data_IF_306179456257
#
_entry.id   IF_306179456257
#
_cell.length_a   1.000
_cell.length_b   1.000
_cell.length_c   1.000
_cell.angle_alpha   90.00
_cell.angle_beta   90.00
_cell.angle_gamma   90.00
#
_symmetry.space_group_name_H-M   'P 1'
#
loop_
_entity.id
_entity.type
_entity.pdbx_description
1 polymer ?
#
# COMPACT_ATOMS: atom_id res chain seq x y z
N UNK A 1 23.07 -6.42 12.21
CA UNK A 1 22.12 -5.82 11.68
C UNK A 1 21.40 -5.13 12.50
N UNK A 2 20.85 -4.37 12.97
CA UNK A 2 19.70 -3.82 13.81
C UNK A 2 18.77 -4.54 14.38
N UNK A 3 18.56 -4.77 15.62
CA UNK A 3 17.64 -5.38 16.45
C UNK A 3 16.53 -5.23 15.77
N UNK A 4 15.14 -6.16 16.00
CA UNK A 4 13.79 -6.19 15.32
C UNK A 4 13.23 -5.48 16.29
N UNK A 5 13.41 -4.78 17.83
CA UNK A 5 12.73 -4.42 18.26
C UNK A 5 13.23 -2.48 18.00
N UNK A 6 14.65 -2.46 17.89
CA UNK A 6 14.84 -1.11 17.73
C UNK A 6 14.28 -0.64 16.27
N UNK A 7 14.24 -1.74 15.23
CA UNK A 7 13.35 -1.01 14.07
C UNK A 7 11.91 -0.75 14.23
N UNK A 8 11.27 -1.75 15.27
CA UNK A 8 10.07 -1.60 15.76
C UNK A 8 9.74 0.17 16.63
N UNK A 9 10.28 -0.20 16.77
CA UNK A 9 10.80 1.66 17.82
C UNK A 9 10.43 2.45 17.00
N UNK A 10 11.48 3.03 16.01
CA UNK A 10 11.45 4.27 14.69
C UNK A 10 10.24 3.95 14.28
N UNK A 11 9.27 2.82 13.93
CA UNK A 11 8.30 2.68 13.53
C UNK A 11 7.01 2.90 14.27
N UNK A 12 7.45 3.27 15.78
CA UNK A 12 6.43 3.60 16.14
C UNK A 12 5.38 4.91 16.10
N UNK A 13 3.91 4.43 16.12
CA UNK A 13 3.22 5.26 15.71
C UNK A 13 2.44 5.21 13.81
N UNK A 14 3.36 5.08 12.94
CA UNK A 14 2.79 4.91 11.82
C UNK A 14 2.29 3.44 11.59
N UNK A 15 1.53 2.59 12.44
CA UNK A 15 0.31 2.06 12.43
C UNK A 15 0.71 0.74 11.44
N UNK A 16 0.31 0.02 11.10
CA UNK A 16 0.40 -1.48 10.34
C UNK A 16 1.96 -1.83 10.04
N UNK A 17 2.18 -2.14 11.70
CA UNK A 17 3.27 -2.79 11.90
C UNK A 17 4.18 -4.23 11.18
N UNK A 18 2.77 -5.27 10.61
CA UNK A 18 3.99 -5.59 9.73
C UNK A 18 4.52 -5.21 8.28
N UNK A 19 4.36 -4.16 8.14
CA UNK A 19 5.30 -3.04 7.44
C UNK A 19 6.54 -3.31 7.64
N UNK A 20 7.01 -2.61 9.20
CA UNK A 20 8.30 -3.06 9.49
C UNK A 20 8.58 -4.50 9.58
N UNK A 21 8.06 -5.02 10.01
CA UNK A 21 8.29 -6.31 9.68
C UNK A 21 9.05 -7.07 8.57
N UNK A 22 8.50 -6.86 7.98
CA UNK A 22 8.39 -7.47 6.51
C UNK A 22 9.61 -7.02 5.94
N UNK A 23 9.76 -5.51 5.90
CA UNK A 23 10.60 -4.81 5.33
C UNK A 23 12.07 -5.24 5.87
N UNK A 24 12.03 -4.93 7.46
CA UNK A 24 13.46 -5.81 8.09
C UNK A 24 13.95 -7.05 7.88
N UNK A 25 12.99 -8.19 7.60
CA UNK A 25 12.93 -9.36 7.13
C UNK A 25 12.95 -9.56 5.46
N UNK A 26 12.78 -8.47 4.56
CA UNK A 26 13.69 -8.54 3.46
C UNK A 26 14.73 -7.73 3.19
N UNK A 27 14.90 -6.75 4.06
CA UNK A 27 16.68 -6.28 3.95
C UNK A 27 17.20 -7.21 4.54
N UNK A 28 17.22 -8.32 5.79
CA UNK A 28 18.06 -9.41 5.92
C UNK A 28 18.27 -9.94 4.74
N UNK A 29 17.32 -10.33 3.96
CA UNK A 29 17.34 -11.46 3.09
C UNK A 29 18.12 -10.60 1.95
N UNK A 30 17.82 -9.46 1.50
CA UNK A 30 19.07 -9.00 0.48
C UNK A 30 20.43 -8.66 0.97
N UNK A 31 21.06 -9.02 2.40
CA UNK A 31 21.94 -9.04 2.77
C UNK A 31 22.78 -10.50 2.22
N UNK A 32 21.86 -11.65 3.02
CA UNK A 32 21.95 -12.93 2.63
C UNK A 32 22.12 -13.35 1.35
N UNK A 33 21.46 -13.00 0.69
CA UNK A 33 21.30 -13.61 -0.89
C UNK A 33 21.53 -12.98 -1.93
N UNK A 34 21.75 -11.08 -1.55
CA UNK A 34 21.58 -10.38 -2.68
C UNK A 34 22.48 -9.62 -2.50
N UNK A 35 23.70 -9.47 -1.85
CA UNK A 35 24.85 -8.73 -1.59
C UNK A 35 24.82 -7.64 -1.19
N UNK A 36 23.48 -7.31 -0.31
CA UNK A 36 22.98 -6.60 0.10
C UNK A 36 22.21 -4.98 -0.50
N UNK A 37 22.12 -5.65 -1.89
CA UNK A 37 20.98 -4.82 -2.74
C UNK A 37 19.89 -5.72 -2.98
N UNK A 38 18.77 -4.62 -3.46
CA UNK A 38 17.79 -5.32 -4.12
C UNK A 38 17.76 -5.99 -5.54
N UNK A 39 17.28 -6.90 -5.04
CA UNK A 39 17.28 -7.87 -6.78
C UNK A 39 17.34 -7.06 -8.16
N UNK A 40 17.52 -7.13 -8.98
CA UNK A 40 16.91 -6.36 -10.01
C UNK A 40 15.92 -7.59 -11.21
N UNK A 41 15.74 -8.63 -10.64
CA UNK A 41 14.29 -9.61 -11.09
C UNK A 41 13.44 -9.44 -10.38
N UNK A 42 12.42 -9.14 -11.26
CA UNK A 42 11.12 -8.78 -10.80
C UNK A 42 10.56 -9.87 -9.92
N UNK A 43 10.98 -10.81 -10.05
CA UNK A 43 10.48 -12.44 -9.90
C UNK A 43 11.14 -12.92 -8.05
N UNK A 44 12.37 -12.30 -8.53
CA UNK A 44 13.04 -12.58 -7.02
C UNK A 44 13.01 -10.90 -6.05
N UNK A 45 12.62 -9.89 -6.32
CA UNK A 45 12.08 -8.45 -5.41
C UNK A 45 10.61 -9.09 -4.85
N UNK A 46 9.46 -9.46 -6.10
CA UNK A 46 8.31 -9.62 -5.02
C UNK A 46 8.48 -11.24 -4.62
N UNK A 47 9.15 -11.64 -4.55
CA UNK A 47 9.45 -13.08 -3.47
C UNK A 47 9.71 -12.12 -1.79
N UNK A 48 10.70 -10.86 -1.48
CA UNK A 48 10.50 -10.79 -0.55
C UNK A 48 9.54 -9.86 0.07
N UNK A 49 9.89 -10.74 1.86
CA UNK A 49 8.63 -10.25 2.42
C UNK A 49 7.96 -8.75 2.42
N UNK A 50 6.63 -8.80 1.63
CA UNK A 50 5.60 -7.23 1.79
C UNK A 50 6.13 -6.49 1.04
N UNK A 51 6.76 -7.36 0.17
CA UNK A 51 7.03 -6.57 -1.37
C UNK A 51 5.85 -7.09 -2.51
N UNK A 52 4.34 -6.29 -2.52
CA UNK A 52 3.64 -7.24 -3.71
C UNK A 52 4.05 -6.88 -4.90
N UNK A 53 3.38 -7.17 -5.78
CA UNK A 53 3.35 -6.96 -7.06
C UNK A 53 3.26 -5.33 -7.60
N UNK A 54 2.85 -4.44 -7.22
CA UNK A 54 2.50 -2.81 -7.87
C UNK A 54 3.69 -2.35 -7.02
N UNK A 55 4.16 -2.92 -5.42
CA UNK A 55 5.74 -2.43 -4.92
C UNK A 55 6.77 -2.79 -5.44
N UNK A 56 6.81 -3.97 -5.96
CA UNK A 56 7.86 -4.86 -7.15
C UNK A 56 8.44 -3.83 -8.21
N UNK A 57 6.98 -3.72 -8.84
CA UNK A 57 6.99 -2.99 -10.37
C UNK A 57 6.81 -1.53 -9.64
N UNK A 58 6.80 -0.27 -9.07
CA UNK A 58 6.75 0.53 -8.51
C UNK A 58 8.80 1.09 -7.85
N UNK A 59 9.23 -0.51 -7.50
CA UNK A 59 10.86 -0.35 -7.40
C UNK A 59 12.12 0.22 -8.33
N UNK A 60 11.18 -0.65 -9.34
CA UNK A 60 11.93 -1.45 -10.72
C UNK A 60 11.88 -0.05 -11.33
N UNK A 61 10.61 0.48 -11.83
CA UNK A 61 10.29 1.91 -12.70
C UNK A 61 10.51 3.02 -11.97
N UNK A 62 10.41 3.28 -10.87
CA UNK A 62 11.18 4.47 -10.33
C UNK A 62 12.53 5.01 -10.09
N UNK A 63 13.29 3.35 -9.78
CA UNK A 63 14.92 3.22 -9.14
C UNK A 63 15.85 3.42 -10.59
N UNK A 64 14.85 2.47 -11.57
CA UNK A 64 15.63 1.97 -12.64
C UNK A 64 14.93 2.16 -13.64
N UNK A 65 14.06 2.99 -14.21
CA UNK A 65 13.24 2.91 -15.15
C UNK A 65 13.08 1.80 -16.20
N UNK A 66 12.84 0.86 -15.52
CA UNK A 66 12.14 -0.37 -15.89
C UNK A 66 10.78 -0.08 -16.36
N UNK A 67 10.26 -0.91 -17.11
CA UNK A 67 8.90 -0.58 -17.88
C UNK A 67 7.56 -1.55 -17.69
N UNK A 68 7.36 -1.41 -16.24
CA UNK A 68 6.48 -2.23 -15.10
C UNK A 68 5.66 -1.02 -15.01
N UNK A 69 3.88 -1.75 -14.82
CA UNK A 69 3.18 -0.70 -14.28
C UNK A 69 2.56 -0.55 -12.77
N UNK A 70 2.32 0.41 -12.41
CA UNK A 70 1.76 0.26 -10.84
C UNK A 70 0.35 0.34 -11.17
N UNK A 71 -0.24 -0.08 -9.90
CA UNK A 71 -1.52 -0.67 -9.52
C UNK A 71 -1.89 -0.22 -7.93
N UNK A 72 -1.46 0.90 -7.57
CA UNK A 72 -1.78 1.12 -5.71
C UNK A 72 -3.52 1.98 -5.74
N UNK A 73 -3.79 2.08 -4.04
CA UNK A 73 -5.00 2.80 -4.26
C UNK A 73 -5.69 4.04 -5.30
N UNK A 74 -4.81 4.79 -5.90
CA UNK A 74 -5.02 6.03 -6.15
C UNK A 74 -5.09 5.67 -7.92
N UNK A 75 -3.74 4.24 -8.38
CA UNK A 75 -4.12 4.51 -9.80
C UNK A 75 -5.42 3.22 -10.36
N UNK A 76 -5.74 2.22 -9.02
CA UNK A 76 -6.95 1.66 -9.78
C UNK A 76 -8.22 2.62 -9.53
N UNK A 77 -8.18 3.72 -8.75
CA UNK A 77 -9.11 5.02 -8.65
C UNK A 77 -9.16 5.72 -9.95
N UNK A 78 -7.96 6.23 -10.47
CA UNK A 78 -8.14 6.88 -11.58
C UNK A 78 -8.29 6.05 -13.22
N UNK A 79 -7.75 4.77 -12.86
CA UNK A 79 -7.91 3.73 -14.27
C UNK A 79 -9.79 3.26 -13.94
N UNK A 80 -10.31 3.22 -12.93
CA UNK A 80 -11.50 2.92 -12.73
C UNK A 80 -12.81 4.02 -13.14
N UNK A 81 -12.04 5.41 -13.00
CA UNK A 81 -13.25 6.49 -13.59
C UNK A 81 -12.73 6.39 -14.94
N UNK A 82 -11.61 6.86 -14.88
CA UNK A 82 -11.00 6.70 -16.79
C UNK A 82 -11.92 6.01 -17.80
N UNK A 83 -11.72 4.23 -16.84
CA UNK A 83 -12.32 3.59 -18.42
C UNK A 83 -13.96 3.31 -17.64
N UNK A 84 -14.90 4.41 -16.84
CA UNK A 84 -16.08 3.38 -16.53
C UNK A 84 -16.03 2.20 -15.61
N UNK A 85 -14.72 1.43 -15.16
CA UNK A 85 -14.78 0.20 -14.87
C UNK A 85 -15.38 0.28 -13.29
N UNK A 86 -16.44 -0.75 -13.44
CA UNK A 86 -17.37 -0.95 -12.47
C UNK A 86 -17.15 -2.48 -11.19
N UNK A 87 -17.12 -2.10 -10.61
CA UNK A 87 -16.95 -3.28 -9.45
C UNK A 87 -15.98 -3.14 -8.11
N UNK A 88 -15.95 -3.87 -7.28
CA UNK A 88 -15.15 -3.28 -6.42
C UNK A 88 -13.70 -4.33 -6.76
N UNK A 89 -12.42 -3.00 -6.56
CA UNK A 89 -11.15 -3.21 -7.37
C UNK A 89 -10.71 -4.32 -6.65
N UNK A 90 -11.40 -4.79 -5.43
CA UNK A 90 -10.68 -6.21 -4.42
C UNK A 90 -11.43 -7.55 -4.62
N UNK A 91 -12.16 -7.35 -5.81
CA UNK A 91 -12.40 -8.64 -6.51
C UNK A 91 -11.73 -8.94 -7.61
N UNK A 92 -10.90 -10.31 -7.58
CA UNK A 92 -10.06 -10.83 -8.76
C UNK A 92 -10.15 -10.54 -10.36
N UNK A 93 -11.53 -10.49 -10.71
CA UNK A 93 -12.43 -9.94 -11.76
C UNK A 93 -12.04 -8.97 -12.53
N UNK A 94 -11.83 -7.47 -11.09
CA UNK A 94 -12.13 -6.32 -11.28
C UNK A 94 -10.73 -5.85 -11.51
N UNK A 95 -9.90 -6.51 -10.24
CA UNK A 95 -8.57 -6.08 -10.04
C UNK A 95 -7.80 -6.55 -11.52
N UNK A 96 -8.25 -7.99 -11.92
CA UNK A 96 -7.31 -7.98 -13.24
C UNK A 96 -7.43 -7.47 -14.65
N UNK A 97 -9.10 -6.71 -14.52
CA UNK A 97 -9.00 -5.55 -15.56
C UNK A 97 -8.21 -4.62 -15.65
N UNK A 98 -8.14 -3.75 -14.08
CA UNK A 98 -7.57 -2.77 -13.94
C UNK A 98 -5.56 -3.30 -14.46
N UNK A 99 -5.37 -4.33 -13.86
CA UNK A 99 -3.94 -4.52 -14.24
C UNK A 99 -3.61 -4.53 -16.19
N UNK A 100 -4.86 -5.03 -16.89
CA UNK A 100 -4.51 -5.22 -18.01
C UNK A 100 -4.28 -3.51 -18.76
N UNK A 101 -5.85 -2.97 -18.00
CA UNK A 101 -5.57 -1.47 -18.32
C UNK A 101 -4.38 -0.96 -17.97
N UNK A 102 -3.77 -0.89 -17.34
CA UNK A 102 -2.14 -0.12 -16.46
C UNK A 102 -1.02 -0.82 -17.46
N UNK A 103 -0.97 -2.03 -17.76
CA UNK A 103 -0.18 -2.60 -18.94
C UNK A 103 -0.47 -2.15 -20.58
N UNK A 104 -1.76 -2.02 -20.60
CA UNK A 104 -1.79 -1.38 -21.47
C UNK A 104 -1.15 -0.03 -21.72
N UNK A 105 -1.61 1.16 -20.66
CA UNK A 105 -1.36 2.24 -20.68
C UNK A 105 0.61 2.37 -20.63
N UNK A 106 1.56 1.71 -20.06
CA UNK A 106 2.73 1.39 -20.10
C UNK A 106 3.07 1.10 -21.19
N UNK A 107 2.68 0.84 -22.28
CA UNK A 107 3.48 -0.20 -23.48
C UNK A 107 3.68 1.59 -24.45
N UNK A 108 2.66 3.47 -23.89
CA UNK A 108 2.57 4.57 -25.06
C UNK A 108 3.59 5.68 -23.51
N UNK A 109 4.74 4.71 -22.84
CA UNK A 109 5.70 5.81 -22.22
C UNK A 109 6.30 5.75 -23.28
N UNK A 110 7.43 7.18 -23.27
CA UNK A 110 8.02 7.15 -24.12
C UNK A 110 9.42 6.77 -23.18
N UNK A 111 10.32 6.30 -23.84
CA UNK A 111 11.53 5.69 -23.25
C UNK A 111 12.28 6.63 -22.37
N UNK A 112 12.89 5.95 -21.20
CA UNK A 112 13.76 6.90 -19.58
C UNK A 112 12.62 7.98 -19.44
N UNK A 113 11.23 7.63 -19.74
CA UNK A 113 10.17 8.75 -18.95
C UNK A 113 9.00 7.36 -17.82
N UNK A 114 9.78 5.96 -17.95
CA UNK A 114 9.05 5.59 -17.29
C UNK A 114 9.16 6.14 -15.47
N UNK A 115 9.77 6.30 -14.78
CA UNK A 115 9.92 6.89 -13.63
C UNK A 115 9.04 8.35 -13.20
N UNK A 116 8.94 9.50 -13.92
CA UNK A 116 8.47 10.04 -14.13
C UNK A 116 6.52 9.60 -14.40
N UNK A 117 6.33 8.83 -15.21
CA UNK A 117 4.90 8.49 -15.55
C UNK A 117 4.58 8.02 -14.24
N UNK A 118 5.37 6.52 -13.66
CA UNK A 118 4.75 5.84 -12.51
C UNK A 118 4.66 7.26 -10.90
N UNK A 119 5.52 7.88 -11.19
CA UNK A 119 5.11 9.18 -9.85
C UNK A 119 4.16 9.99 -10.54
N UNK A 120 3.62 10.33 -11.32
CA UNK A 120 2.93 11.61 -11.89
C UNK A 120 1.15 10.85 -12.02
N UNK A 121 1.27 9.32 -12.36
CA UNK A 121 -0.06 8.13 -11.79
C UNK A 121 -0.06 8.35 -10.49
N UNK A 122 0.35 8.19 -9.74
CA UNK A 122 0.48 8.26 -7.49
C UNK A 122 0.10 9.70 -7.83
N UNK A 123 0.91 10.79 -8.05
CA UNK A 123 0.62 12.24 -7.37
C UNK A 123 -1.23 12.79 -8.58
N UNK A 124 -1.11 12.29 -9.63
CA UNK A 124 -2.86 12.42 -9.99
C UNK A 124 -3.81 11.82 -8.97
N UNK A 125 -3.57 10.69 -8.79
CA UNK A 125 -4.80 9.98 -7.52
C UNK A 125 -4.37 10.94 -6.54
N UNK A 126 -3.41 11.38 -6.04
CA UNK A 126 -3.77 12.10 -4.84
C UNK A 126 -3.74 13.78 -4.75
N UNK A 127 -3.41 13.96 -5.82
CA UNK A 127 -3.92 15.63 -5.94
C UNK A 127 -4.83 16.08 -6.16
N UNK A 128 -5.42 15.44 -7.60
CA UNK A 128 -6.07 15.90 -8.76
C UNK A 128 -7.62 14.71 -8.83
N UNK A 129 -7.40 13.53 -9.06
CA UNK A 129 -8.42 13.06 -8.84
C UNK A 129 -9.10 12.40 -8.01
N UNK A 130 -8.72 12.42 -6.60
CA UNK A 130 -9.10 12.13 -5.32
C UNK A 130 -10.24 11.42 -4.85
N UNK A 131 -10.17 10.60 -4.00
CA UNK A 131 -11.25 10.32 -3.27
C UNK A 131 -12.44 11.07 -3.40
N UNK A 132 -12.47 12.05 -2.48
CA UNK A 132 -13.59 13.11 -2.24
C UNK A 132 -13.49 14.66 -2.85
N UNK A 133 -14.81 15.02 -3.68
CA UNK A 133 -14.31 16.28 -4.43
C UNK A 133 -12.99 16.49 -5.29
N UNK A 134 -12.82 15.61 -6.33
CA UNK A 134 -11.91 15.62 -7.40
C UNK A 134 -12.22 16.86 -8.27
N UNK A 135 -10.66 17.15 -8.69
CA UNK A 135 -10.57 18.49 -9.51
C UNK A 135 -10.46 18.79 -10.62
N UNK A 136 -12.11 17.83 -11.37
CA UNK A 136 -12.05 17.30 -12.59
C UNK A 136 -12.47 18.53 -13.61
N UNK A 137 -12.28 19.73 -13.29
CA UNK A 137 -12.29 21.04 -14.28
C UNK A 137 -10.78 21.38 -14.23
N UNK A 138 -9.69 21.04 -13.18
CA UNK A 138 -8.29 21.30 -13.64
C UNK A 138 -7.46 19.70 -14.09
N UNK A 139 -8.36 18.69 -14.61
CA UNK A 139 -7.61 17.31 -14.26
C UNK A 139 -6.94 17.54 -16.01
N UNK A 140 -5.57 17.32 -16.52
CA UNK A 140 -5.02 17.35 -17.39
C UNK A 140 -5.66 16.15 -18.51
N UNK A 141 -6.64 15.17 -18.12
CA UNK A 141 -6.96 14.73 -19.07
C UNK A 141 -8.30 14.47 -19.34
N UNK A 142 -9.36 15.31 -18.28
CA UNK A 142 -10.37 15.10 -18.74
C UNK A 142 -11.80 15.04 -19.66
N UNK A 143 -10.93 15.20 -20.78
CA UNK A 143 -12.25 14.80 -21.88
C UNK A 143 -12.13 13.73 -22.44
N UNK A 144 -11.74 12.33 -21.87
CA UNK A 144 -12.07 11.14 -22.22
C UNK A 144 -12.35 10.08 -20.81
N UNK A 145 -12.57 11.33 -19.81
CA UNK A 145 -13.25 10.61 -18.81
C UNK A 145 -14.26 9.90 -18.69
N UNK A 146 -14.49 8.54 -18.67
CA UNK A 146 -16.13 7.99 -19.46
C UNK A 146 -16.90 8.46 -17.94
N UNK A 147 -16.68 7.99 -16.30
CA UNK A 147 -17.07 8.75 -15.55
C UNK A 147 -17.41 10.45 -15.09
N UNK A 148 -16.14 10.78 -15.74
CA UNK A 148 -16.76 12.41 -15.76
C UNK A 148 -18.56 12.50 -16.56
N UNK A 149 -17.92 11.93 -17.94
CA UNK A 149 -19.17 12.11 -19.08
C UNK A 149 -20.46 11.45 -18.40
N UNK A 150 -20.13 10.72 -17.94
CA UNK A 150 -21.49 9.56 -17.26
C UNK A 150 -21.95 9.94 -15.94
N UNK A 151 -21.22 10.89 -15.48
CA UNK A 151 -21.61 11.42 -13.63
C UNK A 151 -21.63 10.60 -12.79
N UNK A 152 -20.08 9.59 -13.09
CA UNK A 152 -20.10 8.48 -12.11
C UNK A 152 -19.18 8.68 -11.61
N UNK A 153 -18.09 9.99 -11.53
CA UNK A 153 -17.21 10.10 -10.56
C UNK A 153 -16.98 9.83 -9.32
N UNK A 154 -17.77 9.92 -8.30
CA UNK A 154 -18.46 9.49 -7.07
C UNK A 154 -18.67 8.37 -7.33
N UNK A 155 -19.22 7.38 -7.72
CA UNK A 155 -19.36 6.29 -7.39
C UNK A 155 -18.29 5.51 -7.89
N UNK A 156 -17.37 5.94 -8.34
CA UNK A 156 -16.04 4.93 -8.87
C UNK A 156 -14.89 5.41 -8.13
N UNK A 157 -14.24 4.33 -7.46
CA UNK A 157 -14.39 2.89 -7.44
C UNK A 157 -15.49 2.16 -6.94
N UNK A 158 -16.19 1.48 -7.17
CA UNK A 158 -17.41 0.72 -6.29
C UNK A 158 -16.95 0.33 -4.82
N UNK A 159 -17.50 0.99 -4.01
CA UNK A 159 -17.08 0.89 -2.54
C UNK A 159 -17.05 -0.71 -2.31
N UNK A 160 -16.11 -1.03 -1.20
CA UNK A 160 -15.53 -2.12 -0.88
C UNK A 160 -16.90 -2.57 -0.28
N UNK A 161 -17.78 -3.74 -0.30
CA UNK A 161 -18.64 -4.32 0.67
C UNK A 161 -18.41 -3.93 2.32
N UNK A 162 -19.40 -3.56 2.85
CA UNK A 162 -19.33 -3.30 4.23
C UNK A 162 -19.41 -4.83 4.55
N UNK A 163 -18.65 -4.48 5.97
CA UNK A 163 -18.76 -6.02 6.81
C UNK A 163 -18.96 -5.30 8.07
N UNK A 164 -19.91 -5.64 9.08
CA UNK A 164 -20.22 -5.57 10.39
C UNK A 164 -19.03 -5.95 11.10
N UNK A 165 -18.01 -4.97 11.71
CA UNK A 165 -17.48 -5.54 12.81
C UNK A 165 -17.15 -5.74 14.27
N UNK A 166 -16.94 -6.55 14.49
CA UNK A 166 -17.13 -7.03 15.77
C UNK A 166 -16.64 -5.96 16.98
N UNK A 167 -17.49 -5.35 17.74
CA UNK A 167 -17.15 -4.55 19.30
C UNK A 167 -16.48 -5.83 19.72
N UNK A 168 -15.50 -5.23 21.06
CA UNK A 168 -14.54 -5.56 21.76
C UNK A 168 -14.70 -4.75 22.80
N UNK A 169 -14.72 -4.93 24.20
CA UNK A 169 -14.71 -4.47 24.99
C UNK A 169 -13.27 -5.40 26.14
N UNK A 170 -12.70 -4.51 26.64
CA UNK A 170 -11.07 -4.91 27.59
C UNK A 170 -11.23 -4.31 28.36
N UNK A 171 -10.28 -4.31 29.99
CA UNK A 171 -10.64 -3.26 30.82
C UNK A 171 -8.52 -3.41 30.85
N UNK A 172 -7.98 -2.50 30.97
CA UNK A 172 -6.50 -2.21 30.88
C UNK A 172 -6.15 -1.63 32.18
N UNK A 173 -5.59 -2.51 32.98
CA UNK A 173 -4.63 -2.97 34.40
C UNK A 173 -3.46 -2.34 34.37
N UNK A 174 -2.79 -0.68 34.83
CA UNK A 174 -1.46 -0.01 35.13
C UNK A 174 -1.05 -0.42 36.55
N UNK A 175 -0.07 -1.21 36.75
CA UNK A 175 0.59 -2.01 37.79
C UNK A 175 1.73 -1.37 37.78
N UNK A 176 1.93 -0.56 39.03
CA UNK A 176 3.36 -0.02 39.42
C UNK A 176 3.87 -0.53 40.79
N UNK A 177 5.32 -0.79 40.74
CA UNK A 177 5.62 -0.61 41.41
C UNK A 177 6.23 0.35 42.54
N UNK A 178 6.87 -0.30 43.64
CA UNK A 178 7.37 0.92 44.58
C UNK A 178 8.55 1.71 44.08
N UNK A 179 9.01 1.15 42.90
CA UNK A 179 10.31 1.79 42.40
C UNK A 179 9.85 2.81 41.54
N UNK A 180 8.72 2.83 40.96
CA UNK A 180 7.96 3.57 39.69
C UNK A 180 7.70 2.70 38.63
N UNK A 181 8.21 1.69 38.28
CA UNK A 181 8.32 0.94 37.24
C UNK A 181 7.24 0.42 36.85
N UNK A 182 6.64 0.23 36.13
CA UNK A 182 5.48 -0.07 34.94
C UNK A 182 5.02 -1.54 34.75
N UNK A 183 4.45 -2.56 34.78
CA UNK A 183 4.15 -4.09 33.99
C UNK A 183 3.54 -3.69 33.03
N UNK A 184 4.41 -4.14 31.95
CA UNK A 184 4.24 -4.08 30.78
C UNK A 184 3.80 -5.91 29.86
N UNK A 185 3.09 -6.26 29.36
CA UNK A 185 3.39 -7.55 28.50
C UNK A 185 3.46 -7.37 27.21
N UNK A 186 4.34 -8.23 26.62
CA UNK A 186 4.21 -8.30 25.24
C UNK A 186 3.17 -8.84 24.65
N UNK A 187 2.91 -8.44 23.36
CA UNK A 187 1.45 -8.91 22.48
C UNK A 187 2.32 -10.43 21.97
N UNK A 188 1.48 -11.49 21.56
CA UNK A 188 1.50 -12.39 20.98
C UNK A 188 2.19 -12.35 19.06
N UNK A 189 3.23 -12.63 18.75
CA UNK A 189 3.60 -12.55 17.44
C UNK A 189 3.01 -12.61 16.52
N UNK A 190 1.65 -13.13 16.41
CA UNK A 190 0.40 -13.05 15.57
C UNK A 190 -0.45 -11.93 15.70
N UNK A 191 -1.70 -12.18 14.62
CA UNK A 191 -2.53 -10.96 15.31
C UNK A 191 -2.22 -9.03 15.24
N UNK A 192 -3.38 -8.11 15.71
CA UNK A 192 -3.31 -7.30 15.81
C UNK A 192 -2.61 -6.82 16.81
N UNK A 193 -1.93 -5.91 16.27
CA UNK A 193 -0.19 -4.83 16.55
C UNK A 193 0.67 -6.37 17.39
N UNK A 194 0.52 -7.12 16.64
CA UNK A 194 2.02 -8.15 17.19
C UNK A 194 2.81 -7.80 17.48
N UNK A 195 3.23 -7.98 18.66
CA UNK A 195 4.67 -8.03 19.13
C UNK A 195 5.25 -6.93 19.63
N UNK A 196 4.22 -5.94 20.18
CA UNK A 196 3.88 -4.33 20.88
C UNK A 196 3.94 -4.83 22.14
N UNK A 197 4.30 -3.92 22.40
CA UNK A 197 4.06 -4.15 24.18
C UNK A 197 2.77 -2.95 25.08
N UNK A 198 2.04 -3.64 25.89
CA UNK A 198 0.57 -3.21 26.17
C UNK A 198 0.92 -3.19 27.89
N UNK A 199 -0.14 -2.33 28.39
CA UNK A 199 -0.43 -3.13 29.80
C UNK A 199 -1.09 -4.27 29.80
N UNK A 200 -1.20 -4.82 30.73
CA UNK A 200 -2.00 -6.09 31.07
C UNK A 200 -3.00 -5.66 30.46
N UNK A 201 -3.91 -6.98 29.99
CA UNK A 201 -5.66 -6.56 29.77
C UNK A 201 -6.65 -7.70 29.72
N UNK A 202 -7.35 -7.24 30.90
CA UNK A 202 -8.59 -8.74 30.74
C UNK A 202 -9.89 -8.67 30.03
N UNK A 203 -10.57 -9.62 29.48
CA UNK A 203 -11.16 -9.35 28.34
C UNK A 203 -12.56 -8.51 29.20
#
# INVERSE_FOLDING_TARGET
VAATDEVMAHWAGLGYYARARNLHAAAKLCVEHHGGALPRDFEALHALPGIGRSTAAAILSQAHGDRFPILDGNVKRTLARWHGVSGWPGTPAVEKQLWTLAESLVAGVPEGRMADYTQAQMDFGATLCTRARPACLHCPVYEGCVALRDGRVDALPTPRPCKILPEREAVALLLENTRGELLLQRRPPTGIRAGLLRPRTQP
#
